data_IF_949544462927
#
_entry.id   IF_949544462927
#
_cell.length_a   1.000
_cell.length_b   1.000
_cell.length_c   1.000
_cell.angle_alpha   90.00
_cell.angle_beta   90.00
_cell.angle_gamma   90.00
#
_symmetry.space_group_name_H-M   'P 1'
#
loop_
_entity.id
_entity.type
_entity.pdbx_description
1 polymer ?
#
# COMPACT_ATOMS: atom_id res chain seq x y z
N UNK A 1 -10.40 24.13 4.21
CA UNK A 1 -10.05 23.18 3.19
C UNK A 1 -11.64 22.12 2.96
N UNK A 2 -11.78 22.06 1.38
CA UNK A 2 -13.16 21.28 1.21
C UNK A 2 -12.49 19.83 1.32
N UNK A 3 -13.24 19.19 2.23
CA UNK A 3 -12.33 17.98 2.88
C UNK A 3 -12.27 17.17 0.78
N UNK A 4 -11.59 16.29 0.62
CA UNK A 4 -11.38 15.53 -0.59
C UNK A 4 -12.24 14.68 -0.54
N UNK A 5 -13.29 14.51 -1.49
CA UNK A 5 -14.33 13.60 -1.87
C UNK A 5 -13.92 12.12 -1.86
N UNK A 6 -14.50 11.69 -1.79
CA UNK A 6 -14.21 9.52 -1.79
C UNK A 6 -13.78 9.25 -2.99
N UNK A 7 -13.73 10.50 -4.24
CA UNK A 7 -13.36 10.23 -5.55
C UNK A 7 -12.22 10.92 -5.64
N UNK A 8 -11.53 11.58 -5.05
CA UNK A 8 -10.37 12.24 -5.78
C UNK A 8 -9.20 12.58 -4.53
N UNK A 9 -7.58 12.50 -5.20
CA UNK A 9 -6.86 12.48 -4.83
C UNK A 9 -6.29 13.69 -5.04
N UNK A 10 -4.71 14.09 -4.36
CA UNK A 10 -4.06 14.74 -4.79
C UNK A 10 -3.26 14.80 -5.59
N UNK A 11 -2.81 15.89 -6.67
CA UNK A 11 -1.55 15.75 -7.93
C UNK A 11 -0.52 15.48 -7.12
N UNK A 12 0.43 14.13 -7.66
CA UNK A 12 1.63 13.67 -6.82
C UNK A 12 2.58 15.20 -7.12
N UNK A 13 2.67 15.36 -8.06
CA UNK A 13 3.39 16.43 -9.20
C UNK A 13 3.45 18.00 -8.40
N UNK A 14 2.44 18.20 -7.45
CA UNK A 14 3.05 19.33 -6.44
C UNK A 14 3.72 19.80 -5.91
N UNK A 15 4.66 20.60 -6.02
CA UNK A 15 5.84 21.34 -5.18
C UNK A 15 5.83 21.77 -4.24
N UNK A 16 4.32 21.80 -3.96
CA UNK A 16 3.92 22.52 -2.99
C UNK A 16 2.56 21.63 -2.20
N UNK A 17 3.51 20.71 -1.05
CA UNK A 17 2.94 19.87 -0.20
C UNK A 17 1.59 20.17 0.13
N UNK A 18 1.78 21.49 0.97
CA UNK A 18 0.92 21.69 1.93
C UNK A 18 -0.90 22.38 0.73
N UNK A 19 -0.99 22.61 -0.41
CA UNK A 19 -1.88 22.60 -1.11
C UNK A 19 -2.00 21.01 -2.02
N UNK A 20 -3.58 20.53 -2.48
CA UNK A 20 -3.86 19.71 -2.49
C UNK A 20 -4.97 20.18 -4.07
N UNK A 21 -3.54 19.96 -5.48
CA UNK A 21 -4.59 19.94 -6.42
C UNK A 21 -6.18 18.27 -6.51
N UNK A 22 -6.96 18.77 -6.58
CA UNK A 22 -7.91 17.12 -7.10
C UNK A 22 -7.29 16.77 -8.31
N UNK A 23 -7.53 15.59 -8.14
CA UNK A 23 -7.43 14.76 -9.51
C UNK A 23 -8.50 13.69 -9.15
N UNK A 24 -8.99 13.14 -10.15
CA UNK A 24 -10.49 11.86 -10.20
C UNK A 24 -9.36 10.44 -9.57
N UNK A 25 -9.61 9.26 -9.07
CA UNK A 25 -9.61 8.24 -9.03
C UNK A 25 -9.42 8.10 -10.42
N UNK A 26 -10.68 8.02 -10.92
CA UNK A 26 -10.93 7.06 -12.38
C UNK A 26 -9.66 7.85 -13.53
N UNK A 27 -8.86 8.65 -13.05
CA UNK A 27 -8.13 9.53 -14.33
C UNK A 27 -6.63 8.37 -14.27
N UNK A 28 -6.37 7.43 -12.94
CA UNK A 28 -5.44 6.82 -13.13
C UNK A 28 -5.35 5.04 -12.77
N UNK A 29 -6.93 5.03 -12.66
CA UNK A 29 -7.42 3.84 -12.19
C UNK A 29 -8.99 4.14 -12.87
N UNK A 30 -8.72 3.12 -13.95
CA UNK A 30 -9.87 3.10 -15.23
C UNK A 30 -11.18 2.32 -14.79
N UNK A 31 -10.88 1.47 -14.18
CA UNK A 31 -12.20 0.54 -13.55
C UNK A 31 -12.62 1.02 -11.93
N UNK A 32 -12.15 2.36 -11.80
CA UNK A 32 -12.36 2.50 -10.29
C UNK A 32 -13.77 2.64 -10.23
N UNK A 33 -14.35 2.21 -9.17
CA UNK A 33 -15.80 2.94 -8.41
C UNK A 33 -15.74 2.92 -7.25
N UNK A 34 -16.31 3.93 -6.88
CA UNK A 34 -16.32 5.08 -5.38
C UNK A 34 -16.77 4.03 -4.19
N UNK A 35 -17.35 2.69 -4.11
CA UNK A 35 -17.57 1.62 -3.11
C UNK A 35 -15.79 1.02 -2.77
N UNK A 36 -14.59 1.38 -3.57
CA UNK A 36 -13.63 0.92 -3.44
C UNK A 36 -12.94 1.87 -2.63
N UNK A 37 -13.82 3.12 -2.06
CA UNK A 37 -13.26 4.57 -0.95
C UNK A 37 -13.90 3.85 0.12
N UNK A 38 -13.64 3.59 1.18
CA UNK A 38 -14.31 3.11 2.83
C UNK A 38 -13.70 4.14 3.76
N UNK A 39 -14.65 5.25 4.11
CA UNK A 39 -14.34 6.62 5.00
C UNK A 39 -14.81 6.12 6.51
N UNK A 40 -13.84 6.06 7.63
CA UNK A 40 -14.82 5.76 8.87
C UNK A 40 -14.19 6.89 9.55
N UNK A 41 -15.24 7.93 10.07
CA UNK A 41 -15.15 9.37 10.55
C UNK A 41 -14.27 9.21 12.40
N UNK A 42 -15.37 8.14 12.56
CA UNK A 42 -15.01 7.85 13.96
C UNK A 42 -13.43 7.28 14.42
N UNK A 43 -12.50 6.70 13.22
CA UNK A 43 -11.49 6.96 13.67
C UNK A 43 -10.06 7.43 12.16
N UNK A 44 -10.98 8.49 11.54
CA UNK A 44 -9.94 9.45 10.71
C UNK A 44 -9.37 8.74 9.52
N UNK A 45 -9.94 7.74 9.20
CA UNK A 45 -9.19 6.37 8.48
C UNK A 45 -9.53 6.60 6.78
N UNK A 46 -9.30 6.25 6.11
CA UNK A 46 -9.87 5.93 4.91
C UNK A 46 -9.46 4.55 4.15
N UNK A 47 -9.79 3.94 3.60
CA UNK A 47 -9.31 2.55 2.50
C UNK A 47 -9.47 2.88 1.28
N UNK A 48 -8.89 2.48 0.46
CA UNK A 48 -9.12 2.50 -1.03
C UNK A 48 -8.52 0.41 -1.07
N UNK A 49 -9.79 0.22 -1.52
CA UNK A 49 -9.73 -1.32 -2.15
C UNK A 49 -9.38 -1.57 -3.49
N UNK A 50 -8.56 -2.24 -4.34
CA UNK A 50 -8.46 -2.29 -5.44
C UNK A 50 -8.93 -3.46 -5.90
N UNK A 51 -10.02 -3.93 -6.48
CA UNK A 51 -9.63 -5.51 -6.68
C UNK A 51 -9.07 -6.16 -7.64
N UNK A 52 -8.49 -7.06 -7.73
CA UNK A 52 -7.77 -7.84 -8.70
C UNK A 52 -7.86 -7.35 -10.24
N UNK A 53 -8.98 -7.58 -10.81
CA UNK A 53 -9.33 -6.56 -12.24
C UNK A 53 -9.12 -5.09 -12.55
N UNK A 54 -9.28 -4.70 -11.15
CA UNK A 54 -8.96 -2.93 -11.24
C UNK A 54 -7.58 -2.41 -11.02
N UNK A 55 -6.97 -2.82 -11.61
CA UNK A 55 -5.24 -2.56 -11.37
C UNK A 55 -5.20 -1.91 -12.86
N UNK A 56 -4.41 -0.93 -12.81
CA UNK A 56 -3.92 -0.11 -13.82
C UNK A 56 -3.12 -0.97 -15.31
N UNK A 57 -3.06 -0.68 -16.10
CA UNK A 57 -2.34 -1.28 -17.32
C UNK A 57 -0.67 -0.89 -17.13
N UNK A 58 -0.88 0.25 -16.45
CA UNK A 58 0.84 1.36 -16.10
C UNK A 58 1.02 1.49 -14.52
N UNK A 59 1.94 1.87 -14.08
CA UNK A 59 2.38 1.74 -12.74
C UNK A 59 2.12 3.57 -12.53
N UNK A 60 1.06 3.69 -11.72
CA UNK A 60 0.53 5.22 -11.18
C UNK A 60 1.16 5.33 -9.80
N UNK A 61 0.97 6.67 -9.83
CA UNK A 61 0.95 7.31 -8.38
C UNK A 61 -0.25 8.44 -8.23
N UNK A 62 -0.28 7.36 -6.37
CA UNK A 62 -1.41 9.00 -6.06
C UNK A 62 -0.95 9.22 -4.96
N UNK A 63 -1.04 10.59 -4.13
CA UNK A 63 -0.57 11.89 -3.56
C UNK A 63 -2.01 11.62 -2.43
N UNK A 64 -2.30 10.81 -1.46
CA UNK A 64 -3.12 11.47 -0.35
C UNK A 64 -2.39 12.00 0.71
N UNK A 65 -3.73 13.39 1.40
CA UNK A 65 -2.83 14.16 2.47
C UNK A 65 -3.89 13.80 4.06
N UNK A 66 -3.20 14.11 5.18
CA UNK A 66 -4.03 14.33 6.37
C UNK A 66 -3.34 15.72 6.59
N UNK A 67 -4.75 16.17 7.08
CA UNK A 67 -4.63 17.45 7.70
C UNK A 67 -4.58 17.63 8.98
N UNK A 68 -4.09 18.07 9.95
CA UNK A 68 -4.12 17.96 11.77
C UNK A 68 -5.87 18.44 11.58
N UNK A 69 -6.45 17.88 12.10
CA UNK A 69 -8.25 18.61 12.42
C UNK A 69 -7.55 19.74 13.67
N UNK A 70 -8.32 20.53 13.41
CA UNK A 70 -8.08 22.19 14.28
C UNK A 70 -9.30 21.68 15.70
N UNK A 71 -8.68 21.78 17.02
CA UNK A 71 -9.62 21.73 17.78
C UNK A 71 -10.57 22.60 17.70
N UNK A 72 -11.79 22.20 18.05
CA UNK A 72 -12.96 22.99 18.10
C UNK A 72 -12.43 24.28 18.81
N UNK A 73 -12.70 25.48 18.25
CA UNK A 73 -12.49 27.10 19.10
C UNK A 73 -13.40 26.98 20.34
N UNK A 74 -12.54 26.78 21.81
CA UNK A 74 -13.49 27.27 23.36
C UNK A 74 -12.88 28.87 23.03
N UNK A 75 -14.17 29.87 22.69
CA UNK A 75 -13.67 30.91 22.93
C UNK A 75 -13.26 31.93 24.49
N UNK A 76 -12.24 30.84 24.82
CA UNK A 76 -11.92 31.35 26.49
C UNK A 76 -10.13 31.21 26.41
N UNK A 77 -9.54 31.89 26.15
CA UNK A 77 -8.23 32.23 27.10
C UNK A 77 -7.35 32.77 25.77
N UNK A 78 -6.91 33.97 25.54
CA UNK A 78 -6.49 34.69 24.77
C UNK A 78 -4.98 34.94 26.23
N UNK A 79 -3.73 34.52 25.21
CA UNK A 79 -2.44 35.35 25.15
C UNK A 79 -1.43 34.14 25.63
N UNK A 80 -0.23 34.66 25.25
CA UNK A 80 0.98 34.40 25.05
C UNK A 80 1.36 33.16 23.79
N UNK A 81 2.40 33.50 23.03
CA UNK A 81 2.92 32.71 22.17
C UNK A 81 3.62 31.70 22.96
N UNK A 82 3.36 30.41 22.91
CA UNK A 82 4.15 29.40 23.64
C UNK A 82 4.61 28.40 22.11
N UNK A 83 5.44 28.52 21.60
CA UNK A 83 5.61 28.04 20.25
C UNK A 83 6.49 26.50 21.36
N UNK A 84 5.74 25.56 22.05
CA UNK A 84 6.36 24.95 22.94
C UNK A 84 6.94 23.69 21.23
N UNK A 85 8.10 22.96 21.84
CA UNK A 85 9.00 22.32 20.59
C UNK A 85 8.13 21.18 20.69
N UNK A 86 7.37 20.65 19.62
CA UNK A 86 6.71 19.97 19.28
C UNK A 86 5.40 20.23 19.07
N UNK A 87 4.85 21.60 19.14
CA UNK A 87 3.47 21.82 17.86
C UNK A 87 3.77 21.58 16.64
N UNK A 88 4.39 21.21 15.95
CA UNK A 88 4.35 21.18 14.44
C UNK A 88 3.10 20.68 13.55
N UNK A 89 1.82 20.68 13.72
CA UNK A 89 0.60 20.91 13.09
C UNK A 89 0.96 20.72 11.60
N UNK A 90 2.44 19.68 10.80
CA UNK A 90 2.33 19.56 9.36
C UNK A 90 1.46 18.66 9.07
N UNK A 91 1.33 18.70 7.57
CA UNK A 91 0.38 17.66 6.90
C UNK A 91 1.28 16.57 6.86
N UNK A 92 0.22 15.28 7.15
CA UNK A 92 1.19 13.98 6.37
C UNK A 92 0.44 13.72 5.22
N UNK A 93 2.00 13.66 4.00
CA UNK A 93 1.94 13.50 2.95
C UNK A 93 1.69 11.77 2.48
N UNK A 94 1.36 11.01 1.96
CA UNK A 94 1.22 9.57 1.68
C UNK A 94 0.79 9.95 0.31
N UNK A 95 1.98 9.02 -0.42
CA UNK A 95 2.85 8.87 -1.89
C UNK A 95 2.51 7.29 -2.46
N UNK A 96 1.35 6.86 -2.88
CA UNK A 96 1.06 5.54 -3.36
C UNK A 96 1.85 5.08 -4.60
N UNK A 97 2.11 4.29 -5.22
CA UNK A 97 2.22 3.98 -6.43
C UNK A 97 1.40 2.20 -6.53
N UNK A 98 0.63 2.49 -7.17
CA UNK A 98 0.09 1.51 -7.88
C UNK A 98 -0.06 0.43 -9.12
N UNK A 99 0.71 -0.38 -8.51
CA UNK A 99 1.36 -1.47 -9.63
C UNK A 99 0.99 -2.06 -11.17
N UNK A 100 1.31 -2.00 -12.36
CA UNK A 100 0.23 -2.32 -13.60
C UNK A 100 -0.26 -3.98 -12.86
N UNK A 101 -1.42 -4.04 -13.29
CA UNK A 101 -1.80 -5.53 -12.91
C UNK A 101 -1.00 -7.23 -13.65
N UNK A 102 0.02 -6.51 -14.11
CA UNK A 102 1.00 -7.65 -14.80
C UNK A 102 2.63 -7.71 -14.21
N UNK A 103 2.81 -6.60 -13.34
CA UNK A 103 3.64 -6.82 -12.63
C UNK A 103 4.08 -7.71 -11.21
N UNK A 104 3.50 -8.67 -11.17
CA UNK A 104 3.27 -9.88 -10.44
C UNK A 104 4.92 -10.16 -11.10
N UNK A 105 5.83 -10.41 -10.07
CA UNK A 105 7.06 -11.07 -10.46
C UNK A 105 6.08 -12.37 -10.31
N UNK A 106 6.48 -13.76 -10.72
CA UNK A 106 6.50 -14.86 -10.23
C UNK A 106 7.57 -15.41 -9.85
N UNK A 107 6.86 -15.30 -8.31
CA UNK A 107 7.70 -15.96 -7.20
C UNK A 107 7.47 -17.63 -7.45
N UNK A 108 8.27 -17.93 -8.43
CA UNK A 108 8.65 -19.23 -8.79
C UNK A 108 9.27 -19.76 -7.78
N UNK A 109 9.14 -20.36 -6.56
CA UNK A 109 10.19 -20.47 -5.44
C UNK A 109 10.59 -22.33 -6.69
N UNK A 110 11.87 -22.45 -7.19
CA UNK A 110 12.09 -23.97 -7.40
C UNK A 110 12.32 -24.68 -6.21
N UNK A 111 11.74 -25.53 -6.01
CA UNK A 111 11.99 -26.52 -4.72
C UNK A 111 12.84 -27.77 -5.63
N UNK A 112 14.24 -27.46 -5.65
CA UNK A 112 14.86 -28.10 -6.38
C UNK A 112 15.41 -29.24 -5.55
N UNK A 113 14.32 -30.44 -5.71
CA UNK A 113 14.56 -31.52 -4.51
C UNK A 113 15.41 -32.19 -5.71
N UNK A 114 17.01 -32.32 -5.19
CA UNK A 114 17.66 -33.04 -5.66
C UNK A 114 17.24 -34.82 -4.91
N UNK A 115 16.79 -35.27 -5.67
CA UNK A 115 17.04 -36.72 -5.36
C UNK A 115 18.46 -37.84 -4.85
N UNK A 116 18.46 -37.36 -3.87
CA UNK A 116 19.70 -38.55 -3.25
C UNK A 116 19.02 -40.30 -3.83
N UNK A 117 19.76 -40.81 -4.48
CA UNK A 117 19.74 -42.16 -4.87
C UNK A 117 20.84 -42.86 -3.68
N UNK A 118 20.09 -43.64 -2.78
CA UNK A 118 21.29 -44.19 -1.56
C UNK A 118 21.17 -45.56 -1.89
N UNK A 119 22.02 -46.16 -2.65
CA UNK A 119 22.08 -47.30 -3.28
C UNK A 119 22.15 -48.60 -2.40
N UNK A 120 21.32 -49.62 -2.11
CA UNK A 120 21.73 -50.49 -0.92
C UNK A 120 22.28 -51.58 -2.16
N UNK A 121 23.74 -51.69 -1.27
CA UNK A 121 24.86 -53.13 -1.30
C UNK A 121 24.70 -53.90 -0.56
N UNK A 122 23.71 -55.12 -1.18
CA UNK A 122 23.00 -56.53 -0.76
C UNK A 122 23.72 -57.27 -1.50
N UNK A 123 24.94 -57.80 -0.57
CA UNK A 123 25.35 -59.07 -1.34
C UNK A 123 26.01 -60.34 -0.05
N UNK A 124 25.12 -60.59 1.06
CA UNK A 124 25.15 -61.68 1.61
C UNK A 124 26.01 -63.01 0.98
N UNK A 125 27.06 -63.67 1.19
CA UNK A 125 27.77 -64.36 0.99
C UNK A 125 26.85 -65.71 1.20
N UNK A 126 27.43 -67.07 1.04
CA UNK A 126 27.22 -68.30 1.22
C UNK A 126 26.45 -68.94 0.25
N UNK A 127 26.71 -70.15 -0.33
CA UNK A 127 27.67 -71.47 -0.08
C UNK A 127 27.93 -72.29 -1.35
N UNK A 128 28.98 -72.87 -1.27
CA UNK A 128 29.12 -74.40 -1.27
C UNK A 128 28.62 -74.89 -2.88
N UNK A 129 30.02 -75.71 -3.35
CA UNK A 129 29.13 -77.07 -3.99
C UNK A 129 29.80 -77.54 -5.53
N UNK A 130 30.90 -77.38 -5.84
CA UNK A 130 31.62 -79.22 -6.22
C UNK A 130 30.92 -78.79 -7.79
N UNK A 131 32.08 -79.70 -8.82
CA UNK A 131 32.47 -80.60 -9.49
C UNK A 131 33.71 -80.14 -9.41
#
# INVERSE_FOLDING_TARGET
MKGITTTEYCAPEEANLDTCKAKKYIDVLPMFDESWVKQNDAKSSLTLTIPENGFPAEDQKLRLVCVPKKAAENPSRSNAADKTFGEATTNCNVFVTVKAANSAASATSTLQVMAVASGVVGAAGLLAGSL
#
